data_IF_127946056254
#
_entry.id   IF_127946056254
#
_cell.length_a   1.000
_cell.length_b   1.000
_cell.length_c   1.000
_cell.angle_alpha   90.00
_cell.angle_beta   90.00
_cell.angle_gamma   90.00
#
_symmetry.space_group_name_H-M   'P 1'
#
loop_
_entity.id
_entity.type
_entity.pdbx_description
1 polymer ?
#
# COMPACT_ATOMS: atom_id res chain seq x y z
N UNK A 1 2.87 14.43 10.05
CA UNK A 1 2.46 13.72 8.56
C UNK A 1 3.36 12.59 7.96
N UNK A 2 4.74 12.33 8.94
CA UNK A 2 5.92 11.25 8.43
C UNK A 2 5.66 10.32 9.07
N UNK A 3 4.35 10.36 9.80
CA UNK A 3 4.43 9.00 11.09
C UNK A 3 2.96 8.10 10.46
N UNK A 4 2.03 8.80 9.99
CA UNK A 4 0.72 7.97 9.54
C UNK A 4 1.05 7.46 8.41
N UNK A 5 2.59 7.76 7.25
CA UNK A 5 2.81 7.38 6.47
C UNK A 5 3.64 5.92 6.98
N UNK A 6 4.23 5.98 8.03
CA UNK A 6 5.28 4.76 8.00
C UNK A 6 4.44 3.43 8.75
N UNK A 7 3.33 4.04 9.02
CA UNK A 7 2.39 2.75 9.21
C UNK A 7 1.72 1.75 8.23
N UNK A 8 1.47 2.51 7.13
CA UNK A 8 1.01 2.18 6.18
C UNK A 8 2.10 1.49 5.30
N UNK A 9 3.24 2.04 4.76
CA UNK A 9 4.23 1.41 4.38
C UNK A 9 4.89 -0.23 5.19
N UNK A 10 4.84 -0.54 6.48
CA UNK A 10 5.17 -1.28 7.68
C UNK A 10 4.68 -2.45 7.21
N UNK A 11 3.20 -3.17 6.43
CA UNK A 11 2.44 -3.92 6.19
C UNK A 11 3.46 -4.59 4.44
N UNK A 12 3.87 -3.78 4.08
CA UNK A 12 4.96 -4.52 2.97
C UNK A 12 6.45 -5.07 3.39
N UNK A 13 7.00 -4.35 4.39
CA UNK A 13 8.05 -4.45 4.78
C UNK A 13 8.45 -5.81 5.60
N UNK A 14 7.58 -6.69 6.16
CA UNK A 14 7.86 -7.83 6.29
C UNK A 14 8.63 -8.97 5.47
N UNK A 15 9.16 -8.49 4.06
CA UNK A 15 9.46 -9.47 3.16
C UNK A 15 11.54 -8.81 3.44
N UNK A 16 11.51 -8.00 3.35
CA UNK A 16 13.15 -7.13 3.24
C UNK A 16 13.77 -7.49 4.91
N UNK A 17 13.70 -7.95 5.81
CA UNK A 17 14.40 -7.91 7.30
C UNK A 17 13.90 -7.23 8.05
N UNK A 18 14.16 -7.26 9.46
CA UNK A 18 14.06 -6.43 10.66
C UNK A 18 14.13 -5.32 10.55
N UNK A 19 13.16 -4.66 10.47
CA UNK A 19 12.63 -3.17 10.94
C UNK A 19 11.98 -3.25 12.12
N UNK A 20 13.03 -2.36 12.87
CA UNK A 20 12.89 -1.90 14.52
C UNK A 20 11.45 -1.24 14.51
N UNK A 21 10.22 -2.19 15.04
CA UNK A 21 8.64 -0.99 15.36
C UNK A 21 9.16 0.10 16.06
N UNK A 22 9.60 1.74 15.64
CA UNK A 22 9.61 2.24 16.11
C UNK A 22 7.91 3.05 16.54
N UNK A 23 7.26 3.05 17.72
CA UNK A 23 6.03 3.50 18.45
C UNK A 23 6.13 4.88 18.20
N UNK A 24 5.33 5.33 17.28
CA UNK A 24 5.01 6.56 16.96
C UNK A 24 3.52 7.02 17.11
N UNK A 25 3.31 7.06 18.56
CA UNK A 25 2.17 7.49 19.31
C UNK A 25 1.41 8.83 18.10
N UNK A 26 0.12 8.25 17.39
CA UNK A 26 -0.76 9.52 16.81
C UNK A 26 -0.60 10.76 17.60
N UNK A 27 -0.24 12.16 16.92
CA UNK A 27 -0.76 12.88 17.70
C UNK A 27 -2.30 13.08 18.04
N UNK A 28 -2.27 13.14 18.87
CA UNK A 28 -3.88 13.86 19.65
C UNK A 28 -4.43 14.77 18.89
N UNK A 29 -5.63 14.98 17.95
CA UNK A 29 -6.47 16.56 18.08
C UNK A 29 -6.80 16.14 16.75
N UNK A 30 -6.31 16.14 15.58
CA UNK A 30 -7.02 16.04 14.09
C UNK A 30 -7.66 14.82 13.85
N UNK A 31 -9.16 15.33 13.78
CA UNK A 31 -9.57 14.16 12.99
C UNK A 31 -9.12 13.58 11.68
N UNK A 32 -8.69 12.21 11.91
CA UNK A 32 -8.20 11.27 10.81
C UNK A 32 -8.94 10.35 10.43
N UNK A 33 -8.87 9.94 9.03
CA UNK A 33 -9.39 9.18 8.11
C UNK A 33 -8.45 8.16 7.73
N UNK A 34 -8.18 6.66 8.09
CA UNK A 34 -8.03 5.78 7.22
C UNK A 34 -8.86 4.64 6.65
N UNK A 35 -8.16 4.28 4.93
CA UNK A 35 -9.48 3.86 4.62
C UNK A 35 -8.08 2.98 3.97
N UNK A 36 -8.91 1.15 3.76
CA UNK A 36 -8.16 0.82 2.69
C UNK A 36 -8.51 -0.83 2.71
N UNK A 37 -7.74 -1.47 1.39
CA UNK A 37 -7.88 -2.98 1.96
C UNK A 37 -6.44 -3.54 0.91
N UNK A 38 -6.03 -4.94 1.87
CA UNK A 38 -5.15 -5.31 1.08
C UNK A 38 -5.24 -6.81 1.04
N UNK A 39 -4.79 -7.18 0.00
CA UNK A 39 -5.00 -8.84 -0.63
C UNK A 39 -3.98 -9.27 -0.73
N UNK A 40 -3.76 -10.54 -0.06
CA UNK A 40 -2.48 -11.39 0.11
C UNK A 40 -2.47 -12.90 -0.59
N UNK A 41 -1.70 -13.19 -1.34
CA UNK A 41 -1.49 -14.42 -1.73
C UNK A 41 -0.53 -15.22 -1.89
N UNK A 42 -0.06 -16.55 -1.29
CA UNK A 42 0.81 -17.09 -0.95
C UNK A 42 1.22 -18.52 -1.61
N UNK A 43 2.00 -18.68 -2.18
CA UNK A 43 2.36 -20.15 -2.95
C UNK A 43 3.98 -20.62 -2.43
N UNK A 44 4.05 -22.06 -2.29
CA UNK A 44 5.18 -22.72 -2.44
C UNK A 44 5.64 -22.89 -4.06
N UNK A 45 6.66 -22.83 -3.89
CA UNK A 45 8.07 -23.33 -4.95
C UNK A 45 8.32 -24.45 -4.85
N UNK A 46 7.44 -25.11 -5.76
CA UNK A 46 7.60 -26.51 -5.39
C UNK A 46 8.70 -27.64 -6.83
N UNK A 47 8.76 -26.80 -7.81
CA UNK A 47 10.04 -27.03 -8.65
C UNK A 47 10.85 -25.93 -9.35
N UNK A 48 11.79 -25.72 -10.07
CA UNK A 48 12.59 -24.61 -11.08
C UNK A 48 13.39 -24.81 -11.82
N UNK A 49 13.01 -24.69 -12.95
CA UNK A 49 13.71 -24.46 -14.17
C UNK A 49 14.60 -23.25 -14.46
N UNK A 50 16.13 -23.52 -14.31
CA UNK A 50 16.99 -22.91 -14.23
C UNK A 50 17.17 -22.09 -15.84
N UNK A 51 17.34 -22.99 -16.59
CA UNK A 51 17.20 -22.69 -18.01
C UNK A 51 16.26 -21.82 -18.64
N UNK A 52 14.81 -21.33 -17.88
CA UNK A 52 14.37 -21.01 -18.55
C UNK A 52 14.29 -19.61 -17.89
N UNK A 53 14.37 -19.93 -16.27
CA UNK A 53 13.84 -18.98 -15.73
C UNK A 53 11.87 -19.42 -15.00
N UNK A 54 11.66 -20.67 -15.17
CA UNK A 54 10.56 -21.03 -14.95
C UNK A 54 10.39 -21.22 -12.95
N UNK A 55 9.36 -21.04 -12.73
CA UNK A 55 9.17 -21.26 -11.59
C UNK A 55 7.66 -22.13 -11.47
N UNK A 56 7.69 -23.10 -10.70
CA UNK A 56 6.51 -24.28 -10.36
C UNK A 56 5.71 -23.86 -9.06
N UNK A 57 5.17 -23.23 -9.02
CA UNK A 57 4.21 -22.62 -7.68
C UNK A 57 3.16 -23.32 -7.40
N UNK A 58 2.59 -24.02 -6.41
CA UNK A 58 1.82 -24.25 -5.79
C UNK A 58 0.66 -23.45 -4.69
N UNK A 59 -0.21 -22.91 -5.42
CA UNK A 59 -1.23 -22.40 -4.08
C UNK A 59 -1.42 -22.81 -2.85
N UNK A 60 -2.28 -21.64 -2.39
CA UNK A 60 -2.27 -22.69 -0.97
C UNK A 60 -4.38 -23.55 -1.12
N UNK A 61 -5.04 -23.36 -2.14
CA UNK A 61 -5.94 -24.07 -2.96
C UNK A 61 -5.65 -25.59 -3.31
N UNK A 62 -4.10 -25.96 -3.96
CA UNK A 62 -3.54 -26.85 -4.52
C UNK A 62 -3.49 -26.76 -5.85
N UNK A 63 -3.53 -25.66 -6.15
CA UNK A 63 -3.90 -25.48 -7.66
C UNK A 63 -2.04 -24.65 -8.05
N UNK A 64 -1.35 -25.61 -9.05
CA UNK A 64 0.01 -26.00 -9.52
C UNK A 64 -0.02 -25.15 -11.04
N UNK A 65 0.76 -23.74 -10.98
CA UNK A 65 1.00 -23.04 -12.03
C UNK A 65 2.59 -22.85 -12.29
N UNK A 66 2.61 -22.74 -13.71
CA UNK A 66 4.18 -21.69 -13.77
C UNK A 66 4.65 -20.25 -13.74
N UNK A 67 5.33 -19.65 -13.30
CA UNK A 67 5.55 -18.37 -13.55
C UNK A 67 7.04 -18.43 -14.70
N UNK A 68 7.03 -17.52 -15.18
CA UNK A 68 8.40 -16.98 -15.62
C UNK A 68 9.03 -15.72 -15.26
N UNK A 69 9.97 -16.15 -13.99
CA UNK A 69 10.78 -14.94 -14.14
C UNK A 69 11.47 -13.92 -14.63
N UNK A 70 11.14 -12.92 -15.02
CA UNK A 70 11.99 -11.65 -15.61
C UNK A 70 13.37 -11.65 -15.24
N UNK A 71 14.08 -10.88 -16.20
CA UNK A 71 15.94 -11.07 -16.05
C UNK A 71 16.12 -10.12 -15.00
N UNK A 72 15.00 -8.77 -14.56
CA UNK A 72 14.99 -8.00 -13.72
C UNK A 72 15.46 -8.47 -12.35
N UNK A 73 14.65 -9.77 -12.13
CA UNK A 73 14.79 -10.20 -10.91
C UNK A 73 16.16 -11.24 -10.66
N UNK A 74 17.35 -10.25 -10.72
CA UNK A 74 18.81 -10.35 -10.42
C UNK A 74 18.95 -11.46 -9.45
N UNK A 75 18.48 -11.55 -8.52
CA UNK A 75 18.51 -12.16 -7.39
C UNK A 75 17.67 -14.06 -7.82
N UNK A 76 17.32 -14.25 -8.71
CA UNK A 76 16.88 -15.26 -9.10
C UNK A 76 17.65 -16.81 -8.66
N UNK A 77 18.77 -16.51 -8.38
CA UNK A 77 19.45 -18.12 -8.38
C UNK A 77 19.63 -18.65 -6.89
N UNK A 78 18.71 -17.35 -5.66
CA UNK A 78 18.37 -17.83 -4.47
C UNK A 78 17.23 -18.38 -4.23
N UNK A 79 16.73 -18.68 -5.46
CA UNK A 79 15.28 -19.17 -5.22
C UNK A 79 15.68 -20.97 -4.94
N UNK A 80 14.71 -21.48 -4.20
CA UNK A 80 14.82 -22.91 -3.86
C UNK A 80 13.39 -23.53 -3.86
N UNK A 81 13.64 -24.45 -4.35
CA UNK A 81 12.35 -25.37 -3.38
C UNK A 81 12.15 -25.49 -2.42
N UNK A 82 11.04 -25.11 -1.52
CA UNK A 82 10.04 -25.39 -0.68
C UNK A 82 10.36 -23.97 0.12
N UNK A 83 10.98 -23.09 -0.86
CA UNK A 83 10.53 -21.39 -0.36
C UNK A 83 9.03 -21.28 -0.88
N UNK A 84 8.16 -19.58 -0.14
CA UNK A 84 7.34 -19.51 -0.09
C UNK A 84 7.47 -18.26 -1.18
N UNK A 85 6.56 -17.84 -1.79
CA UNK A 85 6.14 -16.41 -3.05
C UNK A 85 5.05 -15.69 -2.02
N UNK A 86 5.20 -14.89 -1.86
CA UNK A 86 4.14 -13.93 -1.23
C UNK A 86 3.82 -12.88 -2.10
N UNK A 87 2.55 -12.42 -2.28
CA UNK A 87 2.38 -11.32 -3.47
C UNK A 87 1.16 -11.04 -2.68
N UNK A 88 1.67 -9.67 -2.55
CA UNK A 88 0.61 -8.23 -1.48
C UNK A 88 0.47 -7.34 -2.15
N UNK A 89 -1.27 -7.27 -2.70
CA UNK A 89 -1.43 -5.80 -2.99
C UNK A 89 -2.58 -4.91 -1.93
N UNK A 90 -1.74 -3.83 -2.28
CA UNK A 90 -2.62 -2.72 -1.03
C UNK A 90 -3.01 -1.20 -2.09
N UNK A 91 -4.17 -0.46 -1.25
CA UNK A 91 -4.52 0.40 -1.78
C UNK A 91 -4.85 1.09 -0.05
N UNK A 92 -4.50 1.71 0.30
CA UNK A 92 -4.72 3.04 1.31
C UNK A 92 -4.59 4.50 1.24
N UNK A 93 -5.78 5.32 1.63
CA UNK A 93 -6.46 6.20 1.58
C UNK A 93 -5.94 7.07 3.50
N UNK A 94 -5.22 7.99 3.37
CA UNK A 94 -5.10 8.23 4.91
C UNK A 94 -5.62 9.97 4.48
N UNK A 95 -6.37 10.61 5.65
CA UNK A 95 -6.73 11.99 5.42
C UNK A 95 -6.65 12.41 6.50
N UNK A 96 -7.06 13.86 6.73
CA UNK A 96 -6.73 14.96 7.97
C UNK A 96 -7.79 15.89 7.36
N UNK A 97 -8.31 16.63 8.67
CA UNK A 97 -9.20 17.69 8.17
C UNK A 97 -8.47 19.23 8.55
N UNK A 98 -8.71 19.48 7.26
CA UNK A 98 -7.78 20.96 7.64
C UNK A 98 -8.89 22.10 7.63
N UNK A 99 -9.17 23.17 8.54
CA UNK A 99 -9.83 23.96 8.56
C UNK A 99 -9.64 25.03 7.81
N UNK A 100 -10.90 25.42 7.16
CA UNK A 100 -10.30 26.74 6.35
C UNK A 100 -9.79 26.11 4.87
N UNK A 101 -9.88 27.23 3.95
CA UNK A 101 -9.40 26.81 2.42
C UNK A 101 -8.10 27.37 2.29
N UNK A 102 -7.17 27.10 0.91
CA UNK A 102 -6.29 27.53 0.54
C UNK A 102 -5.92 26.87 -0.74
N UNK A 103 -4.70 26.38 -0.78
CA UNK A 103 -4.27 26.21 -2.23
C UNK A 103 -4.27 24.27 -1.82
N UNK A 104 -4.74 23.99 -3.51
CA UNK A 104 -4.85 22.75 -3.67
C UNK A 104 -3.61 22.19 -4.16
N UNK A 105 -2.77 21.33 -3.72
CA UNK A 105 -1.74 20.68 -3.52
C UNK A 105 -2.10 18.89 -4.95
N UNK A 106 -1.09 18.96 -5.58
CA UNK A 106 -0.92 17.10 -5.48
C UNK A 106 0.50 16.89 -6.31
N UNK A 107 1.12 16.32 -5.14
CA UNK A 107 2.50 15.53 -5.72
C UNK A 107 2.09 14.03 -5.62
N UNK A 108 3.09 13.33 -6.76
CA UNK A 108 3.35 12.14 -6.64
C UNK A 108 4.54 11.66 -6.92
N UNK A 109 4.74 10.74 -6.48
CA UNK A 109 5.93 10.05 -5.94
C UNK A 109 5.64 8.05 -6.32
N UNK A 110 6.69 7.90 -7.31
CA UNK A 110 6.86 6.21 -7.59
C UNK A 110 7.42 5.46 -6.83
N UNK A 111 6.92 4.26 -6.07
CA UNK A 111 7.50 3.63 -4.92
C UNK A 111 7.80 2.04 -6.30
N UNK A 112 9.39 2.41 -5.94
CA UNK A 112 10.07 0.94 -6.96
C UNK A 112 11.34 0.71 -6.35
N UNK A 113 11.13 -0.69 -5.37
CA UNK A 113 11.84 -1.05 -4.59
C UNK A 113 11.96 -2.62 -4.93
N UNK A 114 13.28 -2.98 -4.83
CA UNK A 114 13.84 -4.58 -4.83
C UNK A 114 14.95 -5.09 -4.28
N UNK A 115 14.33 -6.51 -3.70
CA UNK A 115 15.94 -7.16 -2.84
C UNK A 115 16.87 -6.66 -3.14
N UNK A 116 17.92 -6.49 -2.06
CA UNK A 116 19.66 -6.15 -2.26
C UNK A 116 19.99 -7.32 -2.41
N UNK A 117 21.16 -7.74 -3.12
CA UNK A 117 22.14 -8.19 -3.58
C UNK A 117 22.32 -9.11 -2.68
N UNK A 118 22.08 -10.57 -2.94
CA UNK A 118 22.33 -11.80 -2.07
C UNK A 118 20.98 -11.76 -1.23
N UNK A 119 19.93 -11.21 -1.18
CA UNK A 119 18.94 -11.59 -0.34
C UNK A 119 17.78 -12.55 -1.58
N UNK A 120 17.32 -13.17 -0.86
CA UNK A 120 15.77 -13.98 -1.96
C UNK A 120 15.15 -12.96 -2.83
N UNK A 121 14.93 -12.92 -4.01
CA UNK A 121 14.26 -12.10 -5.03
C UNK A 121 13.29 -11.43 -4.10
N UNK A 122 12.91 -9.76 -4.72
CA UNK A 122 11.66 -9.47 -3.98
C UNK A 122 11.84 -8.09 -4.77
N UNK A 123 10.23 -7.72 -5.09
CA UNK A 123 9.99 -6.02 -5.53
C UNK A 123 8.18 -5.78 -4.93
N UNK A 124 8.91 -4.38 -5.02
CA UNK A 124 7.54 -3.54 -4.69
C UNK A 124 7.52 -2.12 -5.69
N UNK A 125 6.44 -2.28 -6.44
CA UNK A 125 5.98 -0.81 -7.14
C UNK A 125 4.47 -0.47 -7.10
N UNK A 126 4.56 0.52 -7.09
CA UNK A 126 3.36 1.47 -6.72
C UNK A 126 3.55 3.09 -6.82
N UNK A 127 2.64 3.60 -6.45
CA UNK A 127 2.48 5.03 -6.27
C UNK A 127 2.35 5.95 -4.68
N UNK A 128 2.80 6.43 -4.22
CA UNK A 128 1.97 7.66 -3.80
C UNK A 128 1.46 9.07 -3.73
N UNK A 129 0.56 9.43 -3.28
CA UNK A 129 0.17 10.55 -3.59
C UNK A 129 -0.24 11.11 -2.89
N UNK A 130 0.51 12.29 -2.76
CA UNK A 130 0.28 13.63 -1.36
C UNK A 130 -0.84 14.43 -1.95
N UNK A 131 -1.72 14.99 -1.31
CA UNK A 131 -3.03 16.33 -1.89
C UNK A 131 -3.63 16.68 -0.64
N UNK A 132 -3.55 18.27 -1.33
CA UNK A 132 -4.72 18.92 -0.45
C UNK A 132 -5.83 19.34 -1.44
N UNK A 133 -7.07 19.02 -1.02
CA UNK A 133 -8.51 18.94 -1.74
C UNK A 133 -9.38 19.92 -0.81
N UNK A 134 -10.25 20.75 -1.53
CA UNK A 134 -11.24 21.84 -1.06
C UNK A 134 -12.65 20.26 -1.16
N UNK A 135 -13.20 20.65 0.32
CA UNK A 135 -14.39 20.16 0.81
C UNK A 135 -15.69 20.85 -0.28
N UNK A 136 -15.84 20.21 -1.33
CA UNK A 136 -17.20 21.20 -1.70
C UNK A 136 -18.72 21.00 -1.80
N UNK A 137 -18.65 20.24 -1.02
CA UNK A 137 -20.35 19.52 -0.43
C UNK A 137 -20.04 18.70 0.47
N UNK A 138 -21.13 18.42 1.62
CA UNK A 138 -21.19 17.36 2.44
C UNK A 138 -22.72 16.44 2.62
N UNK A 139 -22.75 15.08 2.37
CA UNK A 139 -23.80 14.90 2.66
C UNK A 139 -23.82 13.77 4.20
N UNK A 140 -24.34 14.61 5.02
CA UNK A 140 -24.15 13.56 6.45
C UNK A 140 -25.54 13.00 6.50
N UNK A 141 -26.41 12.61 5.71
CA UNK A 141 -27.58 11.66 5.48
C UNK A 141 -26.61 10.31 4.74
N UNK A 142 -26.02 10.53 3.21
CA UNK A 142 -25.53 9.48 2.68
C UNK A 142 -23.79 9.17 3.44
N UNK A 143 -23.62 9.89 4.67
CA UNK A 143 -22.43 9.90 5.05
C UNK A 143 -21.00 10.21 3.90
N UNK A 144 -21.36 11.03 3.09
CA UNK A 144 -20.00 11.06 2.37
C UNK A 144 -19.73 12.68 1.83
N UNK A 145 -18.69 13.41 1.07
CA UNK A 145 -18.21 14.30 1.49
C UNK A 145 -17.49 14.47 -0.36
N UNK A 146 -17.70 15.48 -1.27
CA UNK A 146 -17.47 15.22 -2.44
C UNK A 146 -15.82 16.71 -2.13
N UNK A 147 -15.15 15.53 -2.67
CA UNK A 147 -13.55 17.16 -2.77
C UNK A 147 -13.31 17.37 -4.05
N UNK A 148 -12.59 18.46 -4.07
CA UNK A 148 -12.04 19.09 -5.56
C UNK A 148 -10.32 19.14 -5.35
N UNK A 149 -9.79 18.41 -5.77
CA UNK A 149 -8.54 18.05 -5.75
C UNK A 149 -7.70 19.14 -6.89
N UNK A 150 -6.38 18.93 -7.10
CA UNK A 150 -5.73 20.28 -7.56
C UNK A 150 -6.07 19.57 -9.40
N UNK A 151 -5.83 20.39 -10.09
CA UNK A 151 -6.31 19.80 -12.10
C UNK A 151 -7.92 20.11 -11.79
N UNK A 152 -8.90 19.66 -10.99
CA UNK A 152 -9.83 20.40 -11.13
C UNK A 152 -10.83 18.48 -10.84
N UNK A 153 -10.00 17.49 -10.55
CA UNK A 153 -10.47 16.42 -10.06
C UNK A 153 -11.50 15.88 -8.78
N UNK A 154 -12.65 15.69 -9.35
CA UNK A 154 -13.82 15.66 -8.19
C UNK A 154 -13.90 13.98 -7.90
N UNK A 155 -13.87 13.91 -6.71
CA UNK A 155 -13.97 12.30 -5.65
C UNK A 155 -15.15 12.43 -4.50
N UNK A 156 -15.78 11.51 -4.90
CA UNK A 156 -16.73 11.71 -3.71
C UNK A 156 -16.22 10.43 -2.70
N UNK A 157 -15.96 10.62 -1.64
CA UNK A 157 -15.55 10.15 -0.18
C UNK A 157 -16.59 9.32 0.41
N UNK A 158 -17.00 8.57 0.83
CA UNK A 158 -17.41 7.84 1.91
C UNK A 158 -16.86 8.26 3.32
N UNK A 159 -17.41 8.60 4.78
CA UNK A 159 -16.79 9.02 5.61
C UNK A 159 -17.90 8.29 6.62
N UNK A 160 -17.03 6.71 7.38
CA UNK A 160 -17.42 5.74 7.98
C UNK A 160 -17.97 6.44 9.34
N UNK A 161 -16.80 7.36 10.13
CA UNK A 161 -17.22 7.98 11.37
C UNK A 161 -18.27 8.87 11.48
N UNK A 162 -18.89 9.11 11.94
CA UNK A 162 -20.29 10.10 12.29
C UNK A 162 -19.36 11.47 12.91
N UNK A 163 -18.34 10.80 13.93
CA UNK A 163 -17.41 12.14 14.87
C UNK A 163 -17.31 12.62 14.14
N UNK A 164 -16.11 12.46 12.84
CA UNK A 164 -15.42 12.93 11.52
C UNK A 164 -16.30 13.28 10.99
N UNK A 165 -17.57 12.97 10.25
CA UNK A 165 -18.21 13.26 9.46
C UNK A 165 -18.63 15.10 10.18
N UNK A 166 -18.97 15.13 11.43
CA UNK A 166 -19.51 15.82 12.11
C UNK A 166 -18.98 17.35 12.19
N UNK A 167 -17.43 17.62 12.01
CA UNK A 167 -17.11 18.15 12.08
C UNK A 167 -16.37 18.47 10.30
N UNK A 168 -16.64 18.15 9.80
CA UNK A 168 -16.38 18.52 8.15
C UNK A 168 -17.43 19.59 7.65
N UNK A 169 -17.03 20.84 6.80
CA UNK A 169 -17.52 21.79 6.35
C UNK A 169 -17.61 22.14 4.80
N UNK A 170 -18.00 22.52 4.09
CA UNK A 170 -18.30 23.40 2.89
C UNK A 170 -16.91 23.85 2.94
N UNK A 171 -15.94 24.45 1.92
CA UNK A 171 -14.73 25.19 2.37
C UNK A 171 -13.79 24.89 3.46
N UNK A 172 -14.18 23.67 4.06
CA UNK A 172 -12.62 23.42 4.27
C UNK A 172 -11.47 22.41 3.39
N UNK A 173 -10.74 21.96 3.72
CA UNK A 173 -9.90 21.14 3.25
C UNK A 173 -9.51 20.10 3.91
N UNK A 174 -9.65 19.14 2.90
CA UNK A 174 -8.79 17.63 3.30
C UNK A 174 -7.41 17.85 2.59
N UNK A 175 -6.16 17.35 3.96
CA UNK A 175 -5.17 16.76 3.00
C UNK A 175 -5.10 15.37 3.71
N UNK A 176 -3.92 14.55 2.41
CA UNK A 176 -3.92 13.14 2.26
C UNK A 176 -3.08 12.50 2.22
N UNK A 177 -2.83 11.24 2.04
CA UNK A 177 -2.21 10.27 1.16
C UNK A 177 -2.75 9.34 0.77
N UNK A 178 -2.39 8.65 -0.58
CA UNK A 178 -3.23 7.78 -1.11
C UNK A 178 -2.10 7.05 -1.62
N UNK A 179 -2.17 5.83 -1.33
CA UNK A 179 -0.99 4.69 -1.94
C UNK A 179 -1.30 3.78 -2.04
N UNK A 180 -1.05 3.32 -3.42
CA UNK A 180 -1.10 1.71 -3.90
C UNK A 180 0.01 1.08 -4.47
N UNK A 181 0.06 -0.31 -3.92
CA UNK A 181 1.18 -0.63 -3.97
C UNK A 181 1.11 -2.17 -4.29
N UNK A 182 1.80 -2.96 -5.14
CA UNK A 182 2.24 -4.39 -5.23
C UNK A 182 3.35 -4.96 -5.39
N UNK A 183 3.69 -6.14 -4.01
CA UNK A 183 4.35 -6.44 -3.90
C UNK A 183 4.82 -7.88 -3.91
N UNK A 184 5.91 -8.32 -4.56
CA UNK A 184 5.86 -9.95 -4.27
C UNK A 184 7.36 -10.41 -4.05
N UNK A 185 7.69 -11.15 -3.11
CA UNK A 185 8.82 -11.60 -2.19
C UNK A 185 8.85 -13.19 -2.18
N UNK A 186 10.18 -13.37 -2.68
CA UNK A 186 10.45 -14.70 -2.42
C UNK A 186 10.80 -15.11 -0.48
N UNK A 187 10.31 -15.75 0.19
CA UNK A 187 10.67 -16.02 1.71
C UNK A 187 11.05 -17.51 1.70
N UNK A 188 11.88 -17.49 3.17
CA UNK A 188 12.50 -18.98 3.31
C UNK A 188 10.82 -19.96 3.63
N UNK A 189 10.48 -21.39 4.19
CA UNK A 189 9.84 -21.94 4.29
C UNK A 189 9.75 -21.49 5.39
N UNK A 190 8.21 -21.98 5.92
CA UNK A 190 8.20 -21.71 7.44
C UNK A 190 8.72 -22.67 8.36
N UNK A 191 9.52 -22.33 9.19
CA UNK A 191 10.10 -23.29 10.46
C UNK A 191 8.68 -24.20 10.88
N UNK A 192 8.83 -25.48 11.10
CA UNK A 192 8.61 -26.67 11.46
C UNK A 192 8.30 -25.94 12.93
#
# INVERSE_FOLDING_TARGET
MKTILKAALLAITLAFGSAHAADAKPAADTPAVVMGDAVRAEAEVVAINKKTRTVTLKGEDGNVFDVIVGKEAKNFAQIKVGDRVIAEHMEVLAMELKKGGGLRETVEKDINETAKPGQKPGAIRGREVDFVADVKSVDAKAGTITILGAKGRVFKLKVKDPAVMAQVKEGDQVKGTYVVATGIAVVAPKAK
#
